data_IF_544448226512
#
_entry.id   IF_544448226512
#
_cell.length_a   1.000
_cell.length_b   1.000
_cell.length_c   1.000
_cell.angle_alpha   90.00
_cell.angle_beta   90.00
_cell.angle_gamma   90.00
#
_symmetry.space_group_name_H-M   'P 1'
#
loop_
_entity.id
_entity.type
_entity.pdbx_description
1 polymer ?
#
# COMPACT_ATOMS: atom_id res chain seq x y z
N UNK A 1 -0.05 7.65 -7.68
CA UNK A 1 -0.91 6.45 -7.25
C UNK A 1 -1.15 6.10 -5.75
N UNK A 2 -2.56 6.24 -5.63
CA UNK A 2 -2.83 5.76 -3.93
C UNK A 2 -2.39 3.80 -4.41
N UNK A 3 -1.63 3.55 -3.38
CA UNK A 3 -1.49 1.78 -3.49
C UNK A 3 -3.43 1.17 -2.94
N UNK A 4 -3.33 0.87 -4.06
CA UNK A 4 -4.78 -0.23 -3.60
C UNK A 4 -4.31 -1.50 -3.13
N UNK A 5 -4.35 -2.25 -2.29
CA UNK A 5 -4.44 -3.51 -1.38
C UNK A 5 -5.47 -4.19 -1.54
N UNK A 6 -6.02 -5.15 -1.73
CA UNK A 6 -7.16 -5.67 -1.50
C UNK A 6 -6.79 -7.15 -1.08
N UNK A 7 -7.68 -7.77 -0.55
CA UNK A 7 -7.43 -9.00 0.64
C UNK A 7 -8.34 -9.45 0.85
N UNK A 8 -8.99 -10.90 0.68
CA UNK A 8 -9.87 -11.11 1.13
C UNK A 8 -9.89 -11.50 2.83
N UNK A 9 -11.29 -11.27 3.51
CA UNK A 9 -11.15 -11.07 4.68
C UNK A 9 -12.57 -12.24 4.96
N UNK A 10 -12.71 -12.77 6.29
CA UNK A 10 -13.55 -13.73 6.55
C UNK A 10 -14.27 -13.63 8.18
N UNK A 11 -15.39 -13.74 8.73
CA UNK A 11 -16.02 -13.29 9.95
C UNK A 11 -15.64 -14.82 10.15
N UNK A 12 -16.15 -15.14 11.92
CA UNK A 12 -15.76 -16.22 12.23
C UNK A 12 -16.91 -16.64 12.30
N UNK A 13 -18.42 -16.43 11.42
CA UNK A 13 -19.73 -16.57 11.24
C UNK A 13 -19.69 -17.52 9.67
N UNK A 14 -17.95 -17.19 8.94
CA UNK A 14 -18.16 -17.83 7.67
C UNK A 14 -18.83 -17.00 6.29
N UNK A 15 -18.77 -15.92 6.93
CA UNK A 15 -19.32 -14.75 6.20
C UNK A 15 -17.80 -14.19 4.87
N UNK A 16 -17.84 -14.09 3.81
CA UNK A 16 -16.75 -13.45 2.83
C UNK A 16 -16.62 -12.07 2.71
N UNK A 17 -15.64 -11.47 2.78
CA UNK A 17 -15.66 -10.01 2.70
C UNK A 17 -14.08 -9.38 1.81
N UNK A 18 -14.32 -8.51 0.92
CA UNK A 18 -13.31 -8.30 0.15
C UNK A 18 -12.51 -7.16 1.19
N UNK A 19 -11.36 -6.61 1.74
CA UNK A 19 -11.21 -6.01 2.29
C UNK A 19 -10.62 -4.86 1.21
N UNK A 20 -10.20 -3.79 1.24
CA UNK A 20 -10.04 -2.71 0.22
C UNK A 20 -9.44 -1.78 1.13
N UNK A 21 -8.13 -1.64 0.53
CA UNK A 21 -7.37 -0.25 1.79
C UNK A 21 -6.88 0.74 0.10
N UNK A 22 -7.30 1.59 0.45
CA UNK A 22 -6.94 3.15 -0.52
C UNK A 22 -5.93 4.39 0.42
N UNK A 23 -4.74 4.38 -0.14
CA UNK A 23 -3.80 5.46 0.96
C UNK A 23 -4.50 6.65 0.15
N UNK A 24 -4.85 7.69 0.59
CA UNK A 24 -4.52 9.52 0.70
C UNK A 24 -6.36 9.70 -0.54
N UNK A 25 -7.12 8.63 -0.20
CA UNK A 25 -8.39 8.87 -1.18
C UNK A 25 -9.43 9.57 0.13
N UNK A 26 -10.68 10.08 -0.33
CA UNK A 26 -11.70 10.43 0.78
C UNK A 26 -12.97 9.36 0.68
N UNK A 27 -13.29 9.56 2.18
CA UNK A 27 -14.66 8.13 1.39
C UNK A 27 -15.38 8.38 0.59
N UNK A 28 -15.93 9.50 0.69
CA UNK A 28 -16.94 10.10 -0.64
C UNK A 28 -16.35 9.45 -2.07
N UNK A 29 -15.03 9.61 -1.85
CA UNK A 29 -14.46 9.68 -3.46
C UNK A 29 -14.59 7.80 -3.32
N UNK A 30 -14.07 7.00 -2.48
CA UNK A 30 -14.24 5.62 -2.26
C UNK A 30 -15.59 5.07 -2.01
N UNK A 31 -16.58 5.84 -2.55
CA UNK A 31 -17.65 5.71 -2.58
C UNK A 31 -18.30 5.94 -3.94
N UNK A 32 -17.73 6.96 -4.33
CA UNK A 32 -18.14 7.57 -6.27
C UNK A 32 -17.65 5.79 -7.11
N UNK A 33 -16.25 5.95 -6.66
CA UNK A 33 -15.68 4.60 -7.27
C UNK A 33 -16.36 3.26 -6.78
N UNK A 34 -16.34 3.04 -5.41
CA UNK A 34 -17.14 1.60 -5.83
C UNK A 34 -18.71 1.28 -6.21
N UNK A 35 -19.11 2.53 -6.18
CA UNK A 35 -20.85 3.01 -6.39
C UNK A 35 -21.07 2.68 -8.04
N UNK A 36 -20.60 3.17 -8.64
CA UNK A 36 -20.22 2.95 -9.95
C UNK A 36 -19.70 1.89 -10.67
N UNK A 37 -20.80 0.96 -10.77
CA UNK A 37 -21.42 -0.63 -11.05
C UNK A 37 -20.85 -0.16 -13.08
N UNK A 38 -19.52 0.87 -13.50
CA UNK A 38 -19.57 1.22 -14.54
C UNK A 38 -20.13 -0.26 -16.11
N UNK A 39 -21.18 0.07 -16.41
CA UNK A 39 -21.71 -0.91 -17.59
C UNK A 39 -21.02 0.09 -18.89
N UNK A 40 -19.70 -0.61 -19.78
CA UNK A 40 -19.07 -0.19 -20.59
C UNK A 40 -19.88 -1.25 -22.03
N UNK A 41 -20.24 -0.25 -22.95
CA UNK A 41 -20.60 -0.70 -24.00
C UNK A 41 -20.33 -0.12 -25.10
N UNK A 42 -19.87 -0.31 -26.15
CA UNK A 42 -19.22 0.32 -27.64
C UNK A 42 -20.54 -0.44 -28.63
N UNK A 43 -20.87 1.11 -29.26
CA UNK A 43 -22.03 0.81 -30.57
C UNK A 43 -21.61 1.68 -31.64
N UNK A 44 -21.81 0.72 -32.87
CA UNK A 44 -21.82 1.41 -33.99
C UNK A 44 -23.55 1.59 -34.26
N UNK A 45 -23.93 2.74 -34.96
CA UNK A 45 -25.01 2.91 -35.00
C UNK A 45 -26.21 2.60 -34.08
N UNK A 46 -27.38 2.03 -33.91
CA UNK A 46 -27.97 1.58 -32.84
C UNK A 46 -27.62 0.19 -32.46
N UNK A 47 -26.45 -0.46 -32.92
CA UNK A 47 -26.08 -1.61 -32.40
C UNK A 47 -24.64 -1.66 -31.49
N UNK A 48 -24.96 -2.30 -30.33
CA UNK A 48 -24.15 -2.73 -29.70
C UNK A 48 -22.82 -3.76 -30.71
N UNK A 49 -21.45 -3.48 -30.33
CA UNK A 49 -20.92 -4.15 -31.33
C UNK A 49 -19.94 -5.09 -30.17
N UNK A 50 -19.26 -4.44 -28.59
CA UNK A 50 -19.14 -4.88 -27.61
C UNK A 50 -18.94 -4.70 -26.28
N UNK A 51 -19.19 -5.66 -25.40
CA UNK A 51 -19.31 -5.00 -23.56
C UNK A 51 -17.94 -4.54 -23.06
N UNK A 52 -17.73 -3.87 -22.13
CA UNK A 52 -16.35 -4.13 -20.97
C UNK A 52 -16.94 -5.46 -20.42
N UNK A 53 -15.62 -5.52 -19.17
CA UNK A 53 -15.32 -6.46 -18.44
C UNK A 53 -15.09 -8.07 -19.30
N UNK A 54 -15.34 -8.98 -18.32
CA UNK A 54 -14.85 -10.39 -18.93
C UNK A 54 -15.46 -10.96 -19.91
N UNK A 55 -16.73 -10.17 -20.57
CA UNK A 55 -17.75 -10.71 -21.17
C UNK A 55 -17.02 -10.58 -23.04
N UNK A 56 -16.72 -9.99 -23.16
CA UNK A 56 -16.52 -8.99 -24.79
C UNK A 56 -14.87 -8.82 -24.99
N UNK A 57 -14.58 -7.69 -23.59
CA UNK A 57 -13.19 -7.38 -23.74
C UNK A 57 -12.12 -8.38 -23.04
N UNK A 58 -11.49 -9.20 -23.42
CA UNK A 58 -10.82 -10.17 -22.96
C UNK A 58 -9.18 -9.43 -22.06
N UNK A 59 -8.97 -8.38 -22.82
CA UNK A 59 -7.73 -8.05 -22.61
C UNK A 59 -7.65 -6.60 -22.85
N UNK A 60 -7.02 -5.71 -22.21
CA UNK A 60 -6.49 -4.23 -22.57
C UNK A 60 -4.79 -3.88 -22.59
N UNK A 61 -4.16 -3.46 -23.28
CA UNK A 61 -2.85 -3.59 -23.13
C UNK A 61 -2.44 -2.24 -22.21
N UNK A 62 -1.73 -2.24 -21.04
CA UNK A 62 -1.02 -0.89 -20.36
C UNK A 62 0.30 -0.89 -20.15
N UNK A 63 1.16 -2.30 -20.65
CA UNK A 63 2.30 -2.08 -20.55
C UNK A 63 3.01 -1.43 -22.35
N UNK A 64 4.48 -1.06 -22.16
CA UNK A 64 4.76 0.11 -22.84
C UNK A 64 5.21 -0.60 -24.05
N UNK A 65 5.46 -2.10 -24.37
CA UNK A 65 5.04 -2.91 -25.50
C UNK A 65 3.84 -2.57 -26.59
N UNK A 66 2.97 -2.71 -25.82
CA UNK A 66 1.68 -2.57 -26.96
C UNK A 66 0.71 -1.43 -26.32
N UNK A 67 1.16 -0.09 -25.95
CA UNK A 67 0.52 0.95 -25.84
C UNK A 67 1.55 2.70 -25.14
N UNK A 68 1.41 3.66 -26.04
CA UNK A 68 2.05 4.11 -25.64
C UNK A 68 1.75 5.67 -26.56
N UNK A 69 2.90 6.86 -26.85
CA UNK A 69 2.82 7.34 -27.85
C UNK A 69 2.86 6.96 -29.08
N UNK A 70 2.38 7.03 -30.18
CA UNK A 70 3.05 6.79 -31.65
C UNK A 70 4.08 7.03 -31.93
N UNK A 71 5.42 6.43 -32.19
CA UNK A 71 6.71 6.80 -32.53
C UNK A 71 7.02 7.80 -33.74
N UNK A 72 6.36 7.82 -35.03
CA UNK A 72 5.74 8.06 -36.07
C UNK A 72 4.80 9.68 -36.11
N UNK A 73 3.90 9.60 -35.13
CA UNK A 73 3.05 10.38 -35.26
C UNK A 73 3.15 11.44 -33.45
N UNK A 74 4.64 11.30 -32.92
CA UNK A 74 4.69 11.93 -31.91
C UNK A 74 4.87 13.67 -32.14
N UNK A 75 5.41 14.29 -31.14
CA UNK A 75 5.70 15.73 -30.81
C UNK A 75 6.43 16.23 -32.04
N UNK A 76 6.22 16.06 -33.58
CA UNK A 76 7.34 16.23 -34.70
C UNK A 76 6.39 17.46 -35.46
N UNK A 77 5.98 19.19 -34.53
CA UNK A 77 5.50 19.94 -35.37
C UNK A 77 6.65 21.11 -34.57
N UNK A 78 6.76 22.00 -35.82
CA UNK A 78 7.36 23.39 -35.51
C UNK A 78 6.42 24.50 -35.42
N UNK A 79 5.45 23.97 -34.52
CA UNK A 79 3.86 25.30 -34.35
C UNK A 79 4.03 25.38 -32.74
N UNK A 80 3.05 26.26 -32.21
CA UNK A 80 2.68 26.96 -31.24
C UNK A 80 1.34 25.79 -30.37
N UNK A 81 0.79 24.59 -31.37
CA UNK A 81 0.11 23.58 -31.04
C UNK A 81 0.69 22.43 -31.14
N UNK A 82 0.93 21.64 -30.19
CA UNK A 82 1.47 20.18 -30.40
C UNK A 82 0.54 19.34 -30.04
N UNK A 83 -0.26 18.43 -31.32
CA UNK A 83 -0.92 17.03 -30.55
C UNK A 83 -0.47 15.80 -31.01
N UNK A 84 0.85 14.96 -29.83
CA UNK A 84 0.88 13.86 -29.96
C UNK A 84 -0.76 12.97 -30.24
N UNK A 85 -0.07 11.65 -31.03
CA UNK A 85 -1.35 10.61 -30.85
C UNK A 85 -0.70 9.43 -29.47
N UNK A 86 -1.89 9.08 -29.00
CA UNK A 86 -1.37 7.63 -28.59
C UNK A 86 -2.35 6.71 -28.89
N UNK A 87 -1.56 5.39 -28.73
CA UNK A 87 -2.09 4.05 -29.61
C UNK A 87 -2.51 3.06 -28.25
N UNK A 88 -3.16 2.26 -28.13
CA UNK A 88 -2.94 0.88 -27.21
C UNK A 88 -3.77 -0.25 -28.45
N UNK A 89 -3.54 -1.61 -27.57
CA UNK A 89 -4.32 -2.99 -27.98
C UNK A 89 -5.56 -3.13 -27.25
N UNK A 90 -6.18 -3.51 -27.79
CA UNK A 90 -7.39 -4.68 -27.15
C UNK A 90 -7.58 -5.63 -27.98
N UNK A 91 -8.02 -6.95 -27.11
CA UNK A 91 -8.17 -7.95 -27.52
C UNK A 91 -9.96 -8.21 -27.82
N UNK A 92 -10.43 -8.60 -28.06
CA UNK A 92 -11.79 -9.23 -27.87
C UNK A 92 -12.23 -10.21 -28.03
N UNK A 93 -13.40 -10.69 -27.62
CA UNK A 93 -13.50 -12.52 -27.53
C UNK A 93 -13.99 -13.03 -28.95
N UNK A 94 -13.73 -14.02 -29.60
CA UNK A 94 -14.30 -14.46 -30.80
C UNK A 94 -15.45 -14.28 -31.42
N UNK A 95 -16.48 -13.91 -30.33
CA UNK A 95 -17.93 -13.55 -30.45
C UNK A 95 -18.19 -12.18 -30.68
N UNK A 96 -17.67 -11.42 -30.38
CA UNK A 96 -16.90 -9.75 -30.23
C UNK A 96 -16.72 -9.65 -31.78
N UNK A 97 -15.27 -10.26 -31.51
CA UNK A 97 -14.70 -9.83 -32.88
C UNK A 97 -15.54 -10.10 -34.32
N UNK A 98 -16.32 -11.44 -34.12
CA UNK A 98 -17.71 -11.95 -35.34
C UNK A 98 -18.60 -10.55 -35.48
N UNK A 99 -19.25 -10.31 -34.09
CA UNK A 99 -20.12 -9.27 -34.02
C UNK A 99 -19.90 -8.25 -34.53
N UNK A 100 -18.55 -7.62 -34.68
CA UNK A 100 -17.82 -6.33 -35.41
C UNK A 100 -17.81 -6.89 -36.54
N UNK A 101 -16.86 -7.82 -37.33
CA UNK A 101 -16.66 -8.54 -38.40
C UNK A 101 -18.36 -8.02 -39.37
N UNK A 102 -19.58 -8.63 -38.87
CA UNK A 102 -20.67 -8.32 -39.55
C UNK A 102 -21.32 -7.10 -39.14
N UNK A 103 -21.21 -6.47 -38.08
CA UNK A 103 -21.95 -5.03 -38.26
C UNK A 103 -21.14 -4.17 -39.08
N UNK A 104 -19.77 -4.41 -39.17
CA UNK A 104 -18.73 -3.04 -40.31
C UNK A 104 -19.51 -3.52 -41.67
N UNK A 105 -19.51 -4.70 -42.38
CA UNK A 105 -19.54 -5.43 -43.14
C UNK A 105 -20.55 -4.08 -44.13
N UNK A 106 -21.33 -4.19 -43.89
CA UNK A 106 -22.44 -3.06 -44.67
C UNK A 106 -21.69 -1.98 -44.84
N UNK A 107 -21.40 -1.12 -44.08
CA UNK A 107 -20.75 -0.24 -43.85
C UNK A 107 -20.03 0.72 -44.72
N UNK A 108 -20.95 1.52 -45.55
CA UNK A 108 -19.86 2.35 -46.97
C UNK A 108 -18.17 2.74 -46.36
N UNK A 109 -17.37 2.61 -47.26
CA UNK A 109 -15.93 3.73 -46.85
C UNK A 109 -15.96 4.84 -47.03
N UNK A 110 -15.41 5.61 -46.06
CA UNK A 110 -15.41 7.27 -46.66
C UNK A 110 -14.59 7.56 -46.82
N UNK A 111 -13.97 9.03 -47.35
CA UNK A 111 -12.62 9.13 -47.18
C UNK A 111 -12.35 10.88 -46.84
N UNK A 112 -11.90 10.80 -45.65
CA UNK A 112 -11.32 12.25 -45.15
C UNK A 112 -10.34 12.74 -45.82
N UNK A 113 -11.05 14.65 -45.65
CA UNK A 113 -10.05 15.39 -46.36
C UNK A 113 -8.22 15.25 -46.45
N UNK A 114 -8.23 14.65 -45.22
CA UNK A 114 -7.00 14.48 -44.86
C UNK A 114 -6.57 13.00 -45.77
N UNK A 115 -6.90 12.13 -46.68
CA UNK A 115 -6.88 11.25 -47.35
C UNK A 115 -6.39 9.75 -46.63
N UNK A 116 -7.52 9.69 -45.36
CA UNK A 116 -7.80 8.90 -44.36
C UNK A 116 -8.95 8.10 -44.38
N UNK A 117 -9.34 6.73 -44.89
CA UNK A 117 -10.30 5.90 -45.37
C UNK A 117 -10.99 5.10 -44.02
N UNK A 118 -11.78 5.75 -43.92
CA UNK A 118 -12.76 4.95 -42.33
C UNK A 118 -14.47 4.85 -43.05
N UNK A 119 -14.91 3.87 -42.33
CA UNK A 119 -16.47 3.51 -42.20
C UNK A 119 -17.27 4.88 -42.15
N UNK A 120 -18.58 4.44 -42.69
CA UNK A 120 -19.27 5.66 -42.45
C UNK A 120 -20.06 5.47 -41.45
N UNK A 121 -19.84 5.00 -40.13
CA UNK A 121 -20.20 5.41 -39.31
C UNK A 121 -19.10 4.82 -37.63
N UNK A 122 -19.29 5.89 -37.26
CA UNK A 122 -18.43 6.32 -35.77
C UNK A 122 -18.83 5.18 -35.05
N UNK A 123 -17.57 4.51 -33.84
CA UNK A 123 -17.82 3.38 -32.64
C UNK A 123 -17.76 4.20 -31.60
N UNK A 124 -19.04 4.58 -31.01
CA UNK A 124 -19.64 5.15 -29.74
C UNK A 124 -19.79 4.70 -28.70
N UNK A 125 -18.63 4.89 -27.52
CA UNK A 125 -18.26 4.38 -26.22
C UNK A 125 -19.13 5.18 -25.28
N UNK A 126 -19.95 3.97 -24.54
CA UNK A 126 -21.14 4.51 -23.45
C UNK A 126 -20.20 3.78 -21.90
N UNK A 127 -20.41 4.50 -21.22
CA UNK A 127 -20.70 4.26 -19.73
C UNK A 127 -21.66 4.60 -18.71
N UNK A 128 -22.52 3.53 -18.34
CA UNK A 128 -23.73 3.61 -17.53
C UNK A 128 -24.96 4.40 -18.62
N UNK A 129 -25.08 3.79 -19.58
CA UNK A 129 -25.54 4.56 -20.66
C UNK A 129 -24.95 6.61 -21.41
N UNK A 130 -24.57 6.87 -20.83
CA UNK A 130 -23.77 7.95 -21.29
C UNK A 130 -22.58 7.99 -22.09
N UNK A 131 -22.88 8.75 -22.62
CA UNK A 131 -21.95 8.53 -24.22
C UNK A 131 -20.64 9.26 -23.81
N UNK A 132 -19.23 8.77 -23.89
CA UNK A 132 -18.07 9.31 -22.86
C UNK A 132 -16.90 9.36 -24.14
N UNK A 133 -16.79 8.83 -25.44
CA UNK A 133 -15.98 8.81 -26.90
C UNK A 133 -16.68 8.69 -27.66
N UNK A 134 -15.85 9.19 -28.97
CA UNK A 134 -16.47 8.76 -30.26
C UNK A 134 -15.21 8.59 -30.91
N UNK A 135 -15.36 7.33 -31.60
CA UNK A 135 -13.63 7.01 -32.40
C UNK A 135 -13.96 6.60 -34.09
N UNK A 136 -13.71 6.89 -34.89
CA UNK A 136 -13.44 6.87 -36.33
C UNK A 136 -13.24 5.39 -36.50
N UNK A 137 -13.60 4.51 -37.35
CA UNK A 137 -13.44 2.93 -37.97
C UNK A 137 -12.60 2.60 -38.94
N UNK A 138 -11.78 2.27 -39.25
CA UNK A 138 -10.71 2.32 -40.51
C UNK A 138 -11.03 1.46 -41.32
N UNK A 139 -11.19 1.55 -42.33
CA UNK A 139 -11.59 0.83 -43.44
C UNK A 139 -11.21 -0.17 -43.58
N UNK A 140 -10.16 -0.47 -42.74
CA UNK A 140 -9.51 -2.43 -43.15
C UNK A 140 -10.38 -3.11 -41.99
N UNK A 141 -11.00 -2.63 -40.94
CA UNK A 141 -11.84 -2.95 -40.01
C UNK A 141 -13.35 -3.59 -40.65
N UNK A 142 -12.95 -3.51 -41.89
CA UNK A 142 -14.84 -3.47 -42.32
C UNK A 142 -14.24 -4.77 -42.39
N UNK A 143 -15.56 -5.90 -42.22
CA UNK A 143 -15.98 -7.18 -42.15
C UNK A 143 -14.89 -7.97 -41.58
N UNK A 144 -13.88 -7.49 -40.87
CA UNK A 144 -12.41 -8.16 -40.47
C UNK A 144 -12.94 -8.95 -39.35
N UNK A 145 -12.38 -10.04 -38.87
CA UNK A 145 -12.86 -10.74 -37.78
C UNK A 145 -11.65 -10.96 -37.03
N UNK A 146 -10.50 -10.05 -36.82
CA UNK A 146 -9.23 -9.87 -35.95
C UNK A 146 -9.67 -9.15 -34.55
N UNK A 147 -9.73 -10.26 -33.53
CA UNK A 147 -9.52 -10.14 -32.12
C UNK A 147 -8.99 -8.94 -31.30
N UNK A 148 -7.62 -8.49 -31.98
CA UNK A 148 -6.90 -7.68 -31.54
C UNK A 148 -7.11 -6.85 -32.79
N UNK A 149 -7.48 -5.62 -31.57
CA UNK A 149 -7.96 -4.04 -32.67
C UNK A 149 -7.09 -3.23 -31.91
N UNK A 150 -6.17 -2.18 -32.45
CA UNK A 150 -5.63 -0.93 -32.34
C UNK A 150 -6.50 0.55 -31.94
N UNK A 151 -6.34 0.71 -30.92
CA UNK A 151 -7.33 2.02 -30.30
C UNK A 151 -6.12 3.07 -30.31
N UNK A 152 -6.65 4.32 -31.58
CA UNK A 152 -5.88 5.34 -31.88
C UNK A 152 -7.10 6.93 -30.99
N UNK A 153 -5.79 7.46 -30.33
CA UNK A 153 -6.52 9.05 -30.54
C UNK A 153 -5.47 9.97 -30.06
N UNK A 154 -5.97 11.66 -29.72
CA UNK A 154 -4.79 12.39 -29.43
C UNK A 154 -4.73 13.43 -28.45
N UNK A 155 -4.05 13.74 -27.63
CA UNK A 155 -3.82 15.00 -26.63
C UNK A 155 -3.69 16.10 -27.45
N UNK A 156 -3.97 17.42 -27.02
CA UNK A 156 -3.26 18.21 -27.05
C UNK A 156 -2.23 19.15 -25.79
N UNK A 157 -1.71 20.19 -26.02
CA UNK A 157 -0.90 21.23 -25.43
C UNK A 157 -0.40 22.67 -26.15
N UNK A 158 -0.37 23.41 -25.00
CA UNK A 158 0.91 24.99 -25.86
C UNK A 158 2.27 24.31 -25.29
N UNK A 159 2.58 23.40 -24.34
CA UNK A 159 3.58 22.83 -24.99
C UNK A 159 4.07 21.85 -24.82
N UNK A 160 5.24 20.87 -25.73
CA UNK A 160 5.06 19.39 -26.18
C UNK A 160 5.34 18.95 -24.57
N UNK A 161 5.80 19.39 -23.76
CA UNK A 161 5.62 18.51 -22.71
C UNK A 161 4.24 18.27 -22.07
N UNK A 162 3.41 19.90 -22.00
CA UNK A 162 1.75 19.77 -21.53
C UNK A 162 1.52 18.22 -22.20
N UNK A 163 1.40 18.43 -23.82
CA UNK A 163 1.24 17.54 -24.80
C UNK A 163 0.81 16.05 -24.64
N UNK A 164 2.11 16.11 -24.14
CA UNK A 164 2.59 14.41 -23.72
C UNK A 164 1.66 14.17 -22.54
N UNK A 165 1.96 14.86 -21.72
CA UNK A 165 0.86 14.27 -20.34
C UNK A 165 -0.37 14.04 -20.65
N UNK A 166 -0.93 15.33 -21.66
CA UNK A 166 -2.83 15.17 -21.49
C UNK A 166 -2.84 14.01 -22.93
N UNK A 167 -1.89 13.93 -23.57
CA UNK A 167 -2.45 12.34 -24.01
C UNK A 167 -2.08 10.99 -23.51
N UNK A 168 -1.26 11.11 -22.77
CA UNK A 168 -0.75 9.82 -21.79
C UNK A 168 -2.09 9.58 -20.95
N UNK A 169 -2.37 11.30 -20.51
CA UNK A 169 -3.83 10.76 -19.41
C UNK A 169 -5.32 10.80 -20.28
N UNK A 170 -5.44 10.71 -21.41
CA UNK A 170 -7.22 10.49 -22.02
C UNK A 170 -6.65 8.97 -22.61
N UNK A 171 -5.12 9.02 -23.25
CA UNK A 171 -4.93 6.78 -23.25
C UNK A 171 -5.17 6.31 -22.16
N UNK A 172 -5.03 6.84 -21.12
CA UNK A 172 -4.74 5.82 -19.71
C UNK A 172 -6.70 5.65 -19.43
N UNK A 173 -7.14 7.15 -19.51
CA UNK A 173 -8.76 7.72 -18.86
C UNK A 173 -9.65 6.21 -20.04
N UNK A 174 -9.35 6.43 -21.25
CA UNK A 174 -9.74 5.44 -22.05
C UNK A 174 -9.75 4.03 -21.85
N UNK A 175 -8.41 4.08 -21.82
CA UNK A 175 -7.70 2.51 -21.13
C UNK A 175 -9.03 1.69 -19.68
N UNK A 176 -9.15 3.01 -19.26
CA UNK A 176 -9.61 2.64 -17.51
C UNK A 176 -11.33 2.49 -18.01
N UNK A 177 -11.98 3.46 -18.74
CA UNK A 177 -13.41 2.99 -19.24
C UNK A 177 -13.89 2.05 -20.30
N UNK A 178 -12.77 1.92 -20.74
CA UNK A 178 -12.98 0.31 -21.39
C UNK A 178 -12.92 -1.06 -20.20
N UNK A 179 -12.03 -1.06 -19.38
CA UNK A 179 -11.73 -1.79 -18.43
C UNK A 179 -12.49 -1.46 -17.54
N UNK A 180 -13.45 -0.73 -17.07
CA UNK A 180 -14.25 -0.59 -15.99
C UNK A 180 -15.33 -1.16 -16.48
N UNK A 181 -16.14 -2.15 -16.97
CA UNK A 181 -16.80 -2.74 -17.34
C UNK A 181 -17.04 -3.47 -16.50
N UNK A 182 -18.35 -3.49 -15.58
CA UNK A 182 -19.48 -4.32 -14.49
C UNK A 182 -18.31 -5.04 -13.68
N UNK A 183 -18.45 -4.77 -12.39
CA UNK A 183 -18.08 -5.45 -11.11
C UNK A 183 -19.52 -6.70 -10.99
N UNK A 184 -18.96 -7.94 -11.63
CA UNK A 184 -19.95 -8.95 -11.71
C UNK A 184 -20.45 -9.30 -10.67
N UNK A 185 -20.89 -8.50 -9.52
CA UNK A 185 -21.49 -8.55 -8.57
C UNK A 185 -21.64 -7.06 -7.91
N UNK A 186 -22.71 -6.69 -7.56
CA UNK A 186 -23.02 -5.40 -6.98
C UNK A 186 -22.45 -5.40 -5.37
N UNK A 187 -21.46 -4.34 -5.16
CA UNK A 187 -20.79 -4.59 -4.03
C UNK A 187 -21.35 -3.97 -3.24
N UNK A 188 -22.09 -4.09 -2.29
CA UNK A 188 -21.91 -3.49 -1.13
C UNK A 188 -21.27 -3.21 0.10
N UNK A 189 -20.91 -1.88 0.39
CA UNK A 189 -20.15 -1.58 1.54
C UNK A 189 -20.55 -1.95 2.85
N UNK A 190 -20.22 -3.17 3.50
CA UNK A 190 -20.43 -3.21 4.83
C UNK A 190 -19.46 -2.19 5.90
N UNK A 191 -18.76 -2.11 5.36
CA UNK A 191 -17.84 -1.31 6.58
C UNK A 191 -17.27 -0.45 5.63
N UNK A 192 -16.99 1.36 6.56
CA UNK A 192 -16.24 2.32 5.85
C UNK A 192 -15.21 2.64 7.24
N UNK A 193 -13.90 2.50 7.04
CA UNK A 193 -12.92 3.34 8.08
C UNK A 193 -12.14 4.10 7.44
N UNK A 194 -11.91 5.44 7.81
CA UNK A 194 -11.70 6.50 6.55
C UNK A 194 -10.76 7.07 8.06
N UNK A 195 -9.18 7.21 7.67
CA UNK A 195 -8.43 7.58 8.70
C UNK A 195 -8.08 9.44 7.89
N UNK A 196 -8.43 10.85 8.52
CA UNK A 196 -7.92 11.61 7.42
C UNK A 196 -6.52 11.80 7.64
N UNK A 197 -5.82 12.74 6.46
CA UNK A 197 -4.10 12.68 6.54
C UNK A 197 -3.65 13.91 7.63
N UNK A 198 -4.92 14.72 8.05
CA UNK A 198 -4.30 15.84 8.51
C UNK A 198 -4.50 14.88 10.45
N UNK A 199 -5.54 14.11 10.31
CA UNK A 199 -5.40 13.31 11.85
C UNK A 199 -3.85 12.67 11.76
N UNK A 200 -3.30 11.88 10.69
CA UNK A 200 -2.22 11.23 10.78
C UNK A 200 -1.04 12.07 11.12
N UNK A 201 -0.92 13.07 10.42
CA UNK A 201 -0.10 14.42 10.81
C UNK A 201 0.78 14.87 12.30
N UNK A 202 -0.55 15.10 12.98
CA UNK A 202 -1.04 15.24 14.25
C UNK A 202 -0.65 13.96 14.81
N UNK A 203 -0.97 13.28 14.55
CA UNK A 203 -0.29 11.59 15.59
C UNK A 203 1.00 11.50 15.68
N UNK A 204 1.57 11.80 14.00
CA UNK A 204 3.04 12.18 14.22
C UNK A 204 3.51 13.45 15.31
N UNK A 205 3.02 14.04 14.98
CA UNK A 205 3.87 15.04 15.89
C UNK A 205 3.96 14.87 17.18
N UNK A 206 2.05 14.41 17.65
CA UNK A 206 1.79 13.88 19.18
C UNK A 206 2.54 13.05 19.90
N UNK A 207 3.09 11.71 18.51
CA UNK A 207 3.60 10.71 19.18
C UNK A 207 5.47 11.30 19.87
N UNK A 208 5.87 12.03 18.52
CA UNK A 208 7.46 12.32 18.70
C UNK A 208 7.46 13.37 20.03
N UNK A 209 6.21 14.10 20.35
CA UNK A 209 6.58 14.92 21.25
C UNK A 209 6.48 14.09 22.80
N UNK A 210 5.78 13.14 22.86
CA UNK A 210 5.23 12.57 23.70
C UNK A 210 6.29 11.23 23.98
N UNK A 211 6.85 10.49 22.63
CA UNK A 211 7.54 10.13 22.79
C UNK A 211 9.26 10.78 23.98
N UNK A 212 9.92 11.55 23.21
CA UNK A 212 10.64 12.25 23.99
C UNK A 212 10.51 12.97 25.19
N UNK A 213 9.31 13.00 25.38
CA UNK A 213 9.11 13.07 27.34
C UNK A 213 8.92 11.62 28.19
N UNK A 214 8.69 10.91 27.65
CA UNK A 214 8.80 9.77 28.11
C UNK A 214 10.11 9.28 28.17
N UNK A 215 11.03 9.54 26.95
CA UNK A 215 12.62 9.04 27.12
C UNK A 215 13.09 9.82 28.38
N UNK A 216 13.19 11.46 28.59
CA UNK A 216 13.53 12.05 29.27
C UNK A 216 12.89 11.86 30.80
N UNK A 217 11.57 11.14 31.05
CA UNK A 217 11.12 11.16 31.76
C UNK A 217 12.01 9.85 33.11
N UNK A 218 12.46 8.80 31.91
CA UNK A 218 12.86 7.89 32.27
C UNK A 218 15.00 8.01 32.94
N UNK A 219 15.23 8.71 31.86
CA UNK A 219 16.32 9.19 32.59
C UNK A 219 16.07 9.64 33.88
N UNK A 220 15.42 10.89 33.90
CA UNK A 220 15.62 11.27 35.45
C UNK A 220 15.12 10.42 36.65
N UNK A 221 14.11 9.74 36.49
CA UNK A 221 13.73 8.80 37.16
C UNK A 221 15.00 7.70 37.52
N UNK A 222 15.89 6.82 36.53
CA UNK A 222 16.70 6.39 36.98
C UNK A 222 17.94 7.07 37.18
N UNK A 223 18.72 8.49 36.55
CA UNK A 223 19.27 9.10 37.33
C UNK A 223 19.12 9.72 38.85
N UNK A 224 17.51 9.65 39.02
CA UNK A 224 17.40 10.16 40.34
C UNK A 224 17.73 8.94 41.59
N UNK A 225 17.31 7.85 40.70
CA UNK A 225 17.52 6.13 41.68
C UNK A 225 18.64 5.92 41.97
N UNK A 226 19.98 5.98 41.05
CA UNK A 226 21.01 5.89 41.17
C UNK A 226 22.32 6.64 41.32
N UNK A 227 21.76 7.84 41.00
CA UNK A 227 22.98 8.79 41.19
C UNK A 227 24.52 8.38 40.51
N UNK A 228 24.55 7.71 39.66
CA UNK A 228 25.52 7.32 38.86
C UNK A 228 25.70 7.43 37.32
N UNK A 229 26.39 8.35 37.26
CA UNK A 229 26.19 8.95 35.32
C UNK A 229 27.03 7.33 34.59
N UNK A 230 27.74 6.39 35.17
CA UNK A 230 28.49 5.30 34.41
C UNK A 230 27.30 4.56 34.32
N UNK A 231 26.41 4.87 34.97
CA UNK A 231 25.14 3.67 34.89
C UNK A 231 24.02 4.01 34.00
N UNK A 232 24.19 5.23 34.34
CA UNK A 232 22.29 5.75 33.71
C UNK A 232 22.99 6.01 32.33
N UNK A 233 24.51 5.99 31.61
CA UNK A 233 24.53 6.26 30.22
C UNK A 233 24.45 4.61 29.33
N UNK A 234 24.87 3.73 30.06
CA UNK A 234 24.43 2.63 29.25
C UNK A 234 23.24 1.84 29.24
N UNK A 235 22.56 2.52 30.27
CA UNK A 235 21.21 1.99 30.42
C UNK A 235 20.52 2.82 29.45
N UNK A 236 20.48 3.90 28.96
CA UNK A 236 19.87 4.68 27.95
C UNK A 236 20.19 4.40 26.87
N UNK A 237 21.33 4.00 26.88
CA UNK A 237 21.49 3.39 25.15
C UNK A 237 21.41 2.28 24.60
N UNK A 238 21.42 1.30 25.76
CA UNK A 238 21.03 0.04 25.79
C UNK A 238 19.10 0.19 25.19
N UNK A 239 18.74 0.90 25.58
CA UNK A 239 17.06 1.44 25.52
C UNK A 239 17.07 1.61 24.08
N UNK A 240 17.84 2.99 23.74
CA UNK A 240 18.02 3.36 22.33
C UNK A 240 18.46 2.40 21.27
N UNK A 241 18.89 1.64 21.77
CA UNK A 241 19.34 0.86 20.82
C UNK A 241 18.34 -0.57 20.34
N UNK A 242 17.65 -1.02 21.55
CA UNK A 242 16.29 -1.72 21.75
C UNK A 242 15.27 -1.05 20.99
N UNK A 243 14.86 0.68 21.10
CA UNK A 243 13.99 0.64 19.92
C UNK A 243 14.60 0.72 18.62
N UNK A 244 15.77 1.14 18.06
CA UNK A 244 16.59 0.45 16.96
C UNK A 244 15.94 -0.46 16.22
N UNK A 245 16.04 -1.43 17.05
CA UNK A 245 15.95 -2.56 16.50
C UNK A 245 14.41 -3.34 16.37
N UNK A 246 13.63 -2.98 17.07
CA UNK A 246 12.44 -2.84 17.12
C UNK A 246 12.10 -2.47 15.52
N UNK A 247 12.42 -1.07 15.42
CA UNK A 247 12.25 -0.34 14.00
C UNK A 247 12.41 -1.23 13.07
N UNK A 248 13.72 -1.10 13.00
CA UNK A 248 14.89 -1.97 12.11
C UNK A 248 14.21 -3.32 11.65
N UNK A 249 13.38 -3.73 12.53
CA UNK A 249 12.65 -5.41 12.74
C UNK A 249 11.37 -4.82 11.52
N UNK A 250 10.51 -4.37 12.18
CA UNK A 250 9.15 -3.49 11.75
C UNK A 250 9.56 -2.93 10.28
N UNK A 251 10.68 -2.94 9.62
CA UNK A 251 11.29 -2.20 8.20
C UNK A 251 11.43 -3.17 7.45
N UNK A 252 11.94 -4.44 8.22
CA UNK A 252 12.50 -5.35 7.16
C UNK A 252 11.22 -6.47 7.10
N UNK A 253 10.25 -6.24 7.96
CA UNK A 253 9.65 -7.12 8.07
C UNK A 253 8.36 -6.72 6.58
N UNK A 254 8.28 -5.10 6.22
CA UNK A 254 7.41 -4.14 5.71
C UNK A 254 6.42 -4.37 6.70
N UNK A 255 5.85 -4.35 7.80
CA UNK A 255 5.43 -4.28 8.98
C UNK A 255 4.85 -2.98 9.14
N UNK A 256 3.11 -2.40 8.89
CA UNK A 256 2.95 -1.28 9.08
C UNK A 256 2.77 -0.89 10.75
N UNK A 257 3.38 0.06 11.01
CA UNK A 257 3.27 0.72 12.65
C UNK A 257 1.68 1.20 12.87
N UNK A 258 0.91 0.24 13.54
CA UNK A 258 -0.27 1.04 13.60
C UNK A 258 -0.23 1.09 15.66
N UNK A 259 -1.22 2.06 15.67
CA UNK A 259 -1.59 2.56 17.29
C UNK A 259 -1.93 1.49 18.55
N UNK A 260 -1.70 0.16 17.47
CA UNK A 260 -1.74 -0.67 18.95
C UNK A 260 -0.21 -1.22 18.94
N UNK A 261 0.59 -1.26 17.60
CA UNK A 261 2.13 -1.53 17.71
C UNK A 261 2.66 -0.60 18.04
N UNK A 262 2.76 0.83 18.27
CA UNK A 262 3.30 1.30 19.22
C UNK A 262 3.28 1.26 20.62
N UNK A 263 1.68 0.82 21.09
CA UNK A 263 1.42 0.77 22.56
C UNK A 263 2.70 -0.77 22.65
N UNK A 264 2.53 -1.25 22.13
CA UNK A 264 3.23 -2.25 22.16
C UNK A 264 5.12 -2.09 22.58
N UNK A 265 5.37 -1.27 21.60
CA UNK A 265 7.09 -0.54 21.50
C UNK A 265 7.10 0.28 23.30
N UNK A 266 6.39 0.88 23.33
CA UNK A 266 6.03 1.23 25.13
C UNK A 266 5.56 0.93 25.73
N UNK A 267 4.81 -0.58 26.12
CA UNK A 267 5.19 -1.90 26.65
C UNK A 267 6.70 -2.57 26.72
N UNK A 268 7.49 -2.58 25.65
CA UNK A 268 8.92 -3.34 25.03
C UNK A 268 10.05 -2.58 25.94
N UNK A 269 10.04 -0.82 25.70
CA UNK A 269 10.35 0.14 26.74
C UNK A 269 10.42 0.13 28.09
N UNK A 270 9.29 -0.20 28.67
CA UNK A 270 8.90 -0.15 30.21
C UNK A 270 9.31 -1.36 30.79
N UNK A 271 9.46 -2.34 29.96
CA UNK A 271 9.90 -3.58 30.85
C UNK A 271 11.48 -4.00 30.33
N UNK A 272 11.83 -3.34 29.33
CA UNK A 272 13.18 -2.89 28.98
C UNK A 272 13.67 -2.19 30.48
N UNK A 273 13.39 -0.75 30.77
CA UNK A 273 13.80 -0.52 31.74
C UNK A 273 13.94 -1.17 32.76
N UNK A 274 12.99 -1.79 33.56
CA UNK A 274 12.43 -2.35 34.61
C UNK A 274 13.84 -3.77 34.71
N UNK A 275 13.95 -4.55 33.61
CA UNK A 275 14.77 -5.05 33.14
C UNK A 275 16.30 -4.75 33.90
N UNK A 276 16.67 -3.55 33.20
CA UNK A 276 17.46 -2.67 33.38
C UNK A 276 18.59 -2.42 34.74
N UNK A 277 17.23 -2.14 35.55
CA UNK A 277 17.15 -1.74 37.04
C UNK A 277 17.42 -3.03 37.95
N UNK A 278 16.42 -4.10 37.07
CA UNK A 278 16.99 -5.66 37.82
C UNK A 278 18.40 -6.03 37.79
N UNK A 279 19.08 -5.99 37.05
CA UNK A 279 20.66 -6.35 36.54
C UNK A 279 21.62 -5.38 37.22
N UNK A 280 21.17 -3.81 37.23
CA UNK A 280 22.36 -2.81 37.63
C UNK A 280 21.50 -3.50 39.57
N UNK A 281 20.17 -3.39 40.19
CA UNK A 281 20.34 -3.54 41.63
C UNK A 281 21.03 -4.99 42.11
N UNK A 282 20.92 -5.83 41.81
CA UNK A 282 21.37 -6.86 41.37
C UNK A 282 23.07 -7.20 41.62
N UNK A 283 23.58 -6.38 40.57
CA UNK A 283 24.61 -6.20 40.98
C UNK A 283 25.56 -5.13 41.76
N UNK A 284 24.59 -4.07 41.93
CA UNK A 284 25.50 -3.05 42.89
C UNK A 284 24.77 -3.73 44.69
N UNK A 285 23.85 -4.00 44.86
CA UNK A 285 23.19 -4.22 46.16
C UNK A 285 24.18 -5.60 46.88
N UNK A 286 24.81 -6.26 46.24
CA UNK A 286 25.08 -7.91 46.52
C UNK A 286 26.08 -7.55 48.00
N UNK A 287 25.24 -7.43 49.03
CA UNK A 287 25.85 -8.18 49.88
C UNK A 287 26.73 -9.23 50.76
N UNK A 288 27.90 -9.19 50.41
CA UNK A 288 28.43 -10.45 51.01
C UNK A 288 28.49 -11.90 50.54
N UNK A 289 27.55 -12.41 49.58
CA UNK A 289 27.54 -14.03 49.35
C UNK A 289 27.81 -13.51 47.66
N UNK A 290 28.55 -14.01 46.78
CA UNK A 290 28.84 -14.35 45.66
C UNK A 290 29.22 -13.32 44.48
N UNK A 291 30.01 -14.41 43.39
CA UNK A 291 30.60 -13.79 42.47
C UNK A 291 29.76 -12.79 41.37
N UNK A 292 30.57 -11.78 40.85
CA UNK A 292 29.93 -10.87 39.94
C UNK A 292 29.15 -11.72 38.69
N UNK A 293 29.80 -12.92 38.30
CA UNK A 293 29.05 -13.75 37.27
C UNK A 293 27.66 -14.50 38.33
N UNK A 294 27.70 -14.76 39.07
CA UNK A 294 26.63 -15.70 39.86
C UNK A 294 25.69 -14.16 39.96
N UNK A 295 25.86 -13.27 40.54
CA UNK A 295 24.87 -11.97 40.56
C UNK A 295 23.78 -11.94 38.81
N UNK A 296 25.03 -11.44 38.43
CA UNK A 296 24.64 -11.27 36.29
C UNK A 296 23.49 -12.51 36.30
N UNK A 297 24.29 -14.04 36.78
CA UNK A 297 23.26 -15.44 36.43
C UNK A 297 21.96 -15.11 37.10
N UNK A 298 21.40 -14.68 38.44
CA UNK A 298 20.27 -14.47 39.13
C UNK A 298 19.60 -13.14 38.30
N UNK A 299 19.98 -11.92 37.93
CA UNK A 299 19.42 -11.30 37.37
C UNK A 299 19.10 -11.54 36.31
N UNK A 300 19.50 -12.72 34.87
CA UNK A 300 19.30 -12.67 34.20
C UNK A 300 18.21 -13.83 33.95
N UNK A 301 18.14 -15.10 34.95
CA UNK A 301 17.24 -15.86 35.56
C UNK A 301 15.84 -15.71 35.93
N UNK A 302 15.61 -13.35 36.46
CA UNK A 302 14.49 -13.18 36.55
C UNK A 302 14.00 -12.86 35.58
N UNK A 303 15.08 -11.99 34.72
CA UNK A 303 14.50 -11.62 33.33
C UNK A 303 14.05 -12.46 32.45
N UNK A 304 14.34 -13.79 32.44
CA UNK A 304 13.97 -14.61 31.62
C UNK A 304 12.57 -15.38 32.03
N UNK A 305 12.70 -15.33 33.01
CA UNK A 305 11.47 -15.83 33.54
C UNK A 305 10.12 -14.58 32.98
N UNK A 306 10.50 -13.50 33.61
CA UNK A 306 9.27 -12.14 32.77
C UNK A 306 8.99 -11.90 31.39
N UNK A 307 10.53 -12.47 30.53
CA UNK A 307 10.18 -12.47 28.88
C UNK A 307 9.05 -13.80 28.80
N UNK A 308 9.91 -14.80 29.42
CA UNK A 308 8.14 -16.25 29.12
C UNK A 308 7.01 -15.95 29.40
N UNK A 309 6.71 -15.25 30.54
CA UNK A 309 5.51 -14.57 30.78
C UNK A 309 4.84 -13.94 29.95
N UNK A 310 5.65 -12.66 29.41
CA UNK A 310 4.99 -11.79 28.43
C UNK A 310 4.87 -12.80 27.24
N UNK A 311 5.85 -13.96 26.77
CA UNK A 311 5.70 -14.09 25.53
C UNK A 311 4.56 -15.24 25.54
N UNK A 312 3.89 -16.04 26.94
CA UNK A 312 2.88 -16.86 26.87
C UNK A 312 1.21 -15.77 26.71
N UNK A 313 1.47 -14.55 27.19
CA UNK A 313 0.80 -13.49 27.52
C UNK A 313 0.37 -13.22 25.90
N UNK A 314 1.66 -13.02 25.17
CA UNK A 314 1.34 -12.15 23.57
C UNK A 314 0.55 -13.78 22.41
N UNK A 315 1.27 -14.58 22.63
CA UNK A 315 1.09 -15.70 22.06
C UNK A 315 -0.57 -15.52 21.15
N UNK A 316 -1.55 -15.40 22.76
CA UNK A 316 -3.26 -15.77 22.25
C UNK A 316 -3.46 -14.63 20.77
N UNK A 317 -2.62 -13.42 21.61
CA UNK A 317 -3.05 -12.21 20.66
C UNK A 317 -2.92 -12.46 19.27
N UNK A 318 -1.42 -13.27 18.63
CA UNK A 318 -1.48 -13.42 17.44
C UNK A 318 -2.73 -13.80 16.44
N UNK A 319 -3.76 -15.15 17.27
CA UNK A 319 -4.60 -16.15 16.58
C UNK A 319 -5.78 -14.85 16.89
N UNK A 320 -6.51 -14.19 18.38
CA UNK A 320 -7.08 -13.60 18.74
C UNK A 320 -7.64 -12.89 17.58
N UNK A 321 -9.14 -13.27 16.77
CA UNK A 321 -9.68 -12.91 15.82
C UNK A 321 -10.00 -10.98 16.34
N UNK A 322 -9.28 -10.28 15.43
CA UNK A 322 -9.26 -9.01 14.74
C UNK A 322 -8.68 -8.62 14.77
N UNK A 323 -7.48 -7.84 13.98
CA UNK A 323 -6.13 -7.70 13.28
C UNK A 323 -5.68 -6.08 14.12
N UNK A 324 -6.68 -5.68 14.64
CA UNK A 324 -6.80 -4.55 15.73
C UNK A 324 -5.60 -4.95 17.01
N UNK A 325 -5.29 -6.31 17.52
CA UNK A 325 -3.88 -6.48 18.40
C UNK A 325 -3.21 -7.30 18.19
N UNK A 326 -3.06 -7.47 16.55
CA UNK A 326 -2.11 -8.08 16.22
C UNK A 326 -0.95 -7.23 16.22
N UNK A 327 -0.56 -6.21 15.35
CA UNK A 327 0.46 -5.32 15.43
C UNK A 327 1.23 -5.27 17.31
N UNK A 328 0.20 -5.10 17.65
CA UNK A 328 0.73 -4.95 19.62
C UNK A 328 1.56 -6.32 19.48
N UNK A 329 0.48 -7.33 19.73
CA UNK A 329 1.58 -8.81 19.72
C UNK A 329 2.75 -9.14 19.30
N UNK A 330 2.94 -8.35 17.85
CA UNK A 330 3.74 -9.39 17.26
C UNK A 330 5.15 -8.01 17.63
N UNK A 331 4.78 -6.53 17.44
CA UNK A 331 5.99 -5.66 18.11
C UNK A 331 6.66 -6.04 19.30
N UNK A 332 5.33 -6.17 20.32
CA UNK A 332 5.90 -6.77 21.69
C UNK A 332 7.26 -8.14 21.68
N UNK A 333 6.47 -9.23 21.19
CA UNK A 333 7.27 -10.19 21.03
C UNK A 333 8.62 -10.31 20.52
N UNK A 334 8.77 -9.03 19.07
CA UNK A 334 9.97 -8.88 18.94
C UNK A 334 10.53 -7.88 19.52
N UNK A 335 10.07 -6.97 20.36
CA UNK A 335 10.93 -6.45 21.05
C UNK A 335 11.28 -6.51 22.67
N UNK A 336 10.52 -7.73 22.82
CA UNK A 336 11.08 -7.90 24.34
C UNK A 336 12.12 -9.08 24.18
N UNK A 337 12.05 -9.81 22.90
CA UNK A 337 12.85 -11.20 22.30
C UNK A 337 14.90 -10.55 22.24
N UNK A 338 14.51 -9.14 21.47
CA UNK A 338 15.74 -8.53 20.66
C UNK A 338 16.33 -7.57 21.96
N UNK A 339 15.49 -7.34 23.28
CA UNK A 339 15.65 -7.31 24.65
C UNK A 339 16.59 -8.04 25.16
N UNK A 340 15.75 -9.51 25.10
CA UNK A 340 16.13 -10.34 26.47
C UNK A 340 17.75 -10.95 25.41
N UNK A 341 17.55 -11.39 24.04
CA UNK A 341 18.83 -11.96 23.72
C UNK A 341 19.61 -10.95 23.10
N UNK A 342 20.03 -10.05 23.27
CA UNK A 342 20.69 -8.85 22.55
C UNK A 342 20.91 -7.49 23.69
N UNK A 343 20.23 -6.96 23.93
CA UNK A 343 20.30 -5.82 24.31
C UNK A 343 20.74 -5.84 26.12
N UNK A 344 19.72 -7.08 26.94
CA UNK A 344 20.56 -7.27 28.04
C UNK A 344 21.50 -7.84 28.13
N UNK A 345 21.68 -8.97 27.39
CA UNK A 345 23.22 -9.57 27.80
C UNK A 345 24.51 -8.31 27.38
N UNK A 346 24.73 -7.34 26.12
CA UNK A 346 24.97 -6.49 26.31
C UNK A 346 25.38 -5.40 27.23
N UNK A 347 24.25 -5.31 28.18
CA UNK A 347 23.99 -4.47 29.23
C UNK A 347 25.21 -4.77 30.33
N UNK A 348 24.78 -6.17 30.42
CA UNK A 348 25.13 -7.00 31.55
C UNK A 348 26.66 -7.20 31.62
N UNK A 349 27.08 -6.72 30.40
CA UNK A 349 28.56 -6.97 30.09
C UNK A 349 29.26 -5.76 30.60
N UNK A 350 28.35 -4.65 29.38
CA UNK A 350 28.86 -3.25 30.16
C UNK A 350 28.99 -2.83 31.36
N UNK A 351 28.05 -3.52 32.17
CA UNK A 351 28.41 -3.17 33.17
C UNK A 351 29.13 -3.80 34.19
N UNK A 352 29.26 -5.24 33.80
CA UNK A 352 30.14 -5.70 34.59
C UNK A 352 31.66 -4.72 34.33
N UNK A 353 32.36 -4.49 32.89
CA UNK A 353 33.10 -3.65 32.36
C UNK A 353 33.55 -2.58 33.74
N UNK A 354 32.42 -1.58 33.71
CA UNK A 354 32.24 -0.48 34.31
C UNK A 354 32.55 -0.91 35.35
N UNK A 355 31.75 -1.43 36.42
CA UNK A 355 31.71 -1.61 37.93
C UNK A 355 33.07 -2.68 38.51
N UNK A 356 33.12 -3.97 37.34
CA UNK A 356 34.30 -4.84 38.06
C UNK A 356 35.35 -3.50 38.58
N UNK A 357 35.72 -3.13 38.02
CA UNK A 357 37.34 -1.79 38.30
C UNK A 357 38.16 -2.88 37.37
N UNK A 358 38.07 -3.45 36.38
CA UNK A 358 39.15 -4.26 35.06
C UNK A 358 39.33 -3.64 34.09
#
# INVERSE_FOLDING_TARGET
>A
MSDIIVTSAADLEGNDFILIEIAGVTEQEVQELLAKQGKFEAKIGNQTVFFGGDKDITYVCRSAQCSGIHPQYGCSGSGSSHSPQFFFEITLSGVAAQRQADITRSLPIVTSETGGRYLSEDLRLFLDDVEVDTLRIAASLKGSNNPSIQITGSGSGRSQQEAITDTLDQMKKLQTVIITGSLPVKLEVVKLDSISASLGQEFLDNILLVGMLAILSVILVVYVRYRLIKVVIPMVLTLLSELVLILGFASLVGWNLDLAGIAGIIIVAGTGVDHLIIITDETLRGENTGSWKRRIKNAMFIVIGAYLTTLAGMLPLLWAGAGLLKGFALITIAGVSFGVLIARPAFAAVIEILLSGE
#
